data_IF_298430240210
#
_entry.id   IF_298430240210
#
_cell.length_a   1.000
_cell.length_b   1.000
_cell.length_c   1.000
_cell.angle_alpha   90.00
_cell.angle_beta   90.00
_cell.angle_gamma   90.00
#
_symmetry.space_group_name_H-M   'P 1'
#
loop_
_entity.id
_entity.type
_entity.pdbx_description
1 polymer ?
#
# COMPACT_ATOMS: atom_id res chain seq x y z
N UNK A 1 14.90 -4.03 20.28
CA UNK A 1 14.99 -2.79 19.85
C UNK A 1 15.75 -2.69 18.23
N UNK A 2 14.58 -2.06 17.99
CA UNK A 2 14.37 -2.43 16.40
C UNK A 2 16.03 -1.32 15.65
N UNK A 3 16.61 -2.49 14.73
CA UNK A 3 17.76 -2.73 14.42
C UNK A 3 18.61 -1.86 12.93
N UNK A 4 17.20 -0.91 12.28
CA UNK A 4 17.45 -0.26 11.32
C UNK A 4 16.32 1.01 11.33
N UNK A 5 17.39 2.26 11.51
CA UNK A 5 16.09 3.29 11.17
C UNK A 5 15.13 3.57 9.76
N UNK A 6 15.10 2.50 9.25
CA UNK A 6 14.51 2.62 7.62
C UNK A 6 13.24 1.79 8.17
N UNK A 7 13.79 0.39 8.88
CA UNK A 7 11.93 -0.30 9.67
C UNK A 7 11.66 0.50 10.61
N UNK A 8 12.40 1.66 10.86
CA UNK A 8 11.74 1.93 12.30
C UNK A 8 10.74 3.28 11.47
N UNK A 9 10.88 3.97 10.23
CA UNK A 9 10.62 4.61 9.41
C UNK A 9 9.16 4.26 8.59
N UNK A 10 9.53 2.90 8.31
CA UNK A 10 8.21 1.57 7.93
C UNK A 10 7.40 1.52 8.53
N UNK A 11 7.41 1.41 9.92
CA UNK A 11 6.66 1.10 10.79
C UNK A 11 5.63 2.39 11.05
N UNK A 12 6.17 3.97 11.26
CA UNK A 12 5.40 5.26 11.01
C UNK A 12 4.29 5.10 9.91
N UNK A 13 4.95 4.63 8.81
CA UNK A 13 4.32 4.69 7.97
C UNK A 13 2.71 3.58 7.52
N UNK A 14 3.26 2.55 7.81
CA UNK A 14 1.68 1.57 8.71
C UNK A 14 1.28 2.34 9.53
N UNK A 15 1.97 2.50 10.36
CA UNK A 15 0.28 3.05 11.57
C UNK A 15 -0.30 4.07 10.80
N UNK A 16 0.21 5.43 10.39
CA UNK A 16 -0.47 6.44 9.24
C UNK A 16 -0.79 5.71 8.21
N UNK A 17 -0.88 4.60 7.66
CA UNK A 17 -2.01 3.58 6.90
C UNK A 17 -3.04 3.26 7.14
N UNK A 18 -2.55 2.51 8.64
CA UNK A 18 -3.58 1.61 9.46
C UNK A 18 -4.49 2.89 10.30
N UNK A 19 -4.26 3.60 10.42
CA UNK A 19 -5.12 4.58 11.32
C UNK A 19 -6.27 5.40 9.99
N UNK A 20 -5.55 5.56 8.91
CA UNK A 20 -6.24 6.03 7.85
C UNK A 20 -7.36 5.12 6.86
N UNK A 21 -7.13 4.24 7.09
CA UNK A 21 -7.63 3.02 6.93
C UNK A 21 -8.69 2.52 7.66
N UNK A 22 -8.58 2.63 8.96
CA UNK A 22 -9.74 2.33 10.08
C UNK A 22 -10.77 3.10 9.89
N UNK A 23 -10.52 4.74 9.42
CA UNK A 23 -11.41 6.03 9.74
C UNK A 23 -11.95 5.64 8.34
N UNK A 24 -11.72 5.16 7.46
CA UNK A 24 -12.48 5.02 6.04
C UNK A 24 -13.29 3.50 5.93
N UNK A 25 -12.58 2.40 6.64
CA UNK A 25 -13.69 1.92 7.40
C UNK A 25 -14.99 2.28 8.57
N UNK A 26 -14.68 3.06 9.54
CA UNK A 26 -15.60 3.18 10.46
C UNK A 26 -16.23 3.99 9.97
N UNK A 27 -16.12 4.92 8.45
CA UNK A 27 -16.94 6.30 7.98
C UNK A 27 -17.94 5.52 7.01
N UNK A 28 -17.71 4.33 6.84
CA UNK A 28 -18.47 3.27 6.22
C UNK A 28 -17.95 3.40 4.54
N UNK A 29 -17.30 4.22 4.32
CA UNK A 29 -16.32 4.63 2.87
C UNK A 29 -17.61 5.17 2.06
N UNK A 30 -18.43 6.35 2.53
CA UNK A 30 -19.56 6.95 1.90
C UNK A 30 -19.09 7.80 1.05
N UNK A 31 -19.47 7.58 -0.59
CA UNK A 31 -19.04 8.32 -1.70
C UNK A 31 -20.00 9.22 -1.93
N UNK A 32 -21.12 8.92 -1.57
CA UNK A 32 -22.33 10.05 -1.69
C UNK A 32 -23.44 10.27 -0.57
N UNK A 33 -23.99 10.97 -0.42
CA UNK A 33 -24.93 11.79 0.39
C UNK A 33 -25.92 11.98 -0.07
N UNK A 34 -27.47 11.31 0.31
CA UNK A 34 -28.54 11.78 -0.18
C UNK A 34 -29.15 12.22 1.12
N UNK A 35 -29.56 13.74 1.02
CA UNK A 35 -30.17 14.38 1.37
C UNK A 35 -31.40 15.35 1.90
N UNK A 36 -31.89 15.64 2.61
CA UNK A 36 -32.70 16.53 2.39
C UNK A 36 -32.70 17.98 2.19
N UNK A 37 -33.09 18.36 1.73
CA UNK A 37 -32.67 20.15 1.40
C UNK A 37 -33.18 21.17 2.42
N UNK A 38 -33.09 20.47 3.69
CA UNK A 38 -33.81 21.08 5.10
C UNK A 38 -32.04 20.15 5.76
N UNK A 39 -31.62 19.68 5.73
CA UNK A 39 -30.19 19.06 6.05
C UNK A 39 -29.26 19.98 5.72
N UNK A 40 -28.61 20.20 6.89
CA UNK A 40 -27.45 21.12 7.01
C UNK A 40 -26.22 20.35 6.78
N UNK A 41 -25.99 19.47 6.16
CA UNK A 41 -24.85 18.02 6.11
C UNK A 41 -23.89 19.05 5.07
N UNK A 42 -22.65 18.86 6.13
CA UNK A 42 -21.46 19.56 5.15
C UNK A 42 -21.17 17.85 4.62
N UNK A 43 -21.06 17.91 3.06
CA UNK A 43 -20.64 16.78 2.30
C UNK A 43 -19.18 16.98 2.02
N UNK A 44 -18.30 17.91 2.65
CA UNK A 44 -17.15 17.29 2.70
C UNK A 44 -16.67 16.79 3.98
N UNK A 45 -17.27 17.10 5.21
CA UNK A 45 -16.67 16.64 6.04
C UNK A 45 -17.47 15.60 6.14
N UNK A 46 -18.48 14.77 5.48
CA UNK A 46 -19.32 13.49 5.96
C UNK A 46 -18.65 12.67 4.30
N UNK A 47 -18.12 13.25 3.99
CA UNK A 47 -17.10 12.25 2.52
C UNK A 47 -15.54 12.37 3.06
N UNK A 48 -15.54 13.05 3.75
CA UNK A 48 -13.41 13.37 4.29
C UNK A 48 -12.59 12.11 3.78
N UNK A 49 -13.67 10.81 4.45
CA UNK A 49 -12.84 9.57 4.91
C UNK A 49 -13.02 8.67 3.26
N UNK A 50 -13.67 8.74 2.41
CA UNK A 50 -14.17 8.34 1.43
C UNK A 50 -12.90 7.67 0.30
N UNK A 51 -12.70 6.78 -0.38
CA UNK A 51 -11.93 6.50 -1.05
C UNK A 51 -11.65 7.45 -2.52
N UNK A 52 -12.67 7.89 -2.61
CA UNK A 52 -12.67 8.65 -3.78
C UNK A 52 -11.81 9.99 -3.36
N UNK A 53 -11.07 10.39 -2.04
CA UNK A 53 -10.70 11.29 -1.77
C UNK A 53 -9.15 10.74 -1.02
N UNK A 54 -9.17 9.67 -0.48
CA UNK A 54 -7.99 9.38 0.29
C UNK A 54 -7.21 7.89 -0.22
N UNK A 55 -7.94 7.37 -0.67
CA UNK A 55 -7.02 5.79 -1.21
C UNK A 55 -5.77 6.34 -2.21
N UNK A 56 -5.69 6.93 -2.65
CA UNK A 56 -4.18 7.26 -3.29
C UNK A 56 -3.25 7.34 -2.58
N UNK A 57 -3.25 8.89 -2.04
CA UNK A 57 -2.15 9.18 -0.92
C UNK A 57 -1.97 7.89 0.81
N UNK A 58 -3.39 7.28 0.57
CA UNK A 58 -2.51 5.68 1.55
C UNK A 58 -1.70 4.93 1.21
N UNK A 59 -2.43 4.72 -0.47
CA UNK A 59 -1.33 3.38 -1.23
C UNK A 59 -0.60 3.92 -1.43
N UNK A 60 0.58 5.84 -1.64
CA UNK A 60 1.52 5.91 -1.56
C UNK A 60 2.28 5.59 -0.41
N UNK A 61 1.35 5.84 0.59
CA UNK A 61 2.71 5.72 1.98
C UNK A 61 2.49 4.64 2.23
N UNK A 62 1.33 3.76 1.94
CA UNK A 62 1.56 1.87 2.29
C UNK A 62 2.97 1.53 1.24
N UNK A 63 3.09 2.09 -0.05
CA UNK A 63 4.01 1.03 -0.96
C UNK A 63 4.98 1.71 0.02
N UNK A 64 5.61 2.66 0.60
CA UNK A 64 6.32 3.85 0.59
C UNK A 64 7.33 3.01 1.57
N UNK A 65 5.99 2.56 2.64
CA UNK A 65 6.32 1.74 3.83
C UNK A 65 6.94 0.28 3.71
N UNK A 66 6.73 -0.22 2.38
CA UNK A 66 7.27 -1.50 2.04
C UNK A 66 8.35 -1.24 1.73
N UNK A 67 8.73 -0.27 0.90
CA UNK A 67 10.32 -0.22 0.48
C UNK A 67 11.03 0.14 1.52
N UNK A 68 11.11 1.35 2.71
CA UNK A 68 11.93 1.68 3.69
C UNK A 68 12.26 -0.13 4.49
N UNK A 69 10.63 -0.96 4.31
CA UNK A 69 11.02 -2.05 5.50
C UNK A 69 11.80 -2.99 4.30
N UNK A 70 12.04 -3.20 3.18
CA UNK A 70 12.91 -3.75 2.18
C UNK A 70 14.02 -3.24 2.21
N UNK A 71 14.25 -2.25 1.82
CA UNK A 71 15.69 -1.27 2.33
C UNK A 71 16.41 -1.86 3.14
N UNK A 72 15.17 -1.46 4.68
CA UNK A 72 15.48 -1.95 6.34
C UNK A 72 16.59 -3.36 6.22
N UNK A 73 15.55 -4.14 5.39
CA UNK A 73 16.16 -5.75 5.30
C UNK A 73 17.39 -5.78 5.16
N UNK A 74 17.43 -5.17 3.58
CA UNK A 74 18.76 -5.49 3.02
C UNK A 74 20.25 -4.79 3.46
N UNK A 75 19.64 -3.34 4.54
CA UNK A 75 20.98 -2.66 5.58
C UNK A 75 21.19 -3.86 6.53
N UNK A 76 20.42 -4.89 7.39
CA UNK A 76 20.75 -5.37 8.12
C UNK A 76 21.52 -6.42 8.04
N UNK A 77 21.21 -7.33 6.42
CA UNK A 77 22.45 -7.79 6.32
C UNK A 77 23.70 -7.42 5.60
N UNK A 78 23.96 -6.13 5.45
CA UNK A 78 24.92 -5.22 4.74
C UNK A 78 24.95 -5.58 3.09
N UNK A 79 23.48 -5.52 2.86
CA UNK A 79 23.55 -5.63 1.03
C UNK A 79 23.10 -3.88 1.05
N UNK A 80 24.18 -3.50 0.19
CA UNK A 80 23.77 -2.15 -0.51
C UNK A 80 23.22 -2.06 -1.65
N UNK A 81 22.37 -0.98 -1.66
CA UNK A 81 20.56 -0.74 -2.02
C UNK A 81 20.91 0.78 -3.45
N UNK A 82 20.52 0.50 -4.50
CA UNK A 82 20.89 1.85 -5.12
C UNK A 82 19.48 3.01 -4.85
N UNK A 83 19.87 4.05 -5.44
CA UNK A 83 18.72 5.50 -4.74
C UNK A 83 17.40 4.93 -5.55
N UNK A 84 17.55 4.09 -6.54
CA UNK A 84 15.92 4.03 -7.54
C UNK A 84 15.16 2.95 -6.42
N UNK A 85 13.76 3.76 -6.31
CA UNK A 85 12.65 3.20 -5.84
C UNK A 85 11.84 1.71 -6.22
N UNK A 86 12.57 1.14 -7.37
CA UNK A 86 12.15 -0.47 -7.68
C UNK A 86 11.81 -1.44 -6.88
N UNK A 87 10.46 -1.62 -6.36
CA UNK A 87 10.27 -2.46 -5.38
C UNK A 87 10.32 -3.95 -5.54
N UNK A 88 10.38 -4.16 -7.13
CA UNK A 88 10.29 -5.50 -7.59
C UNK A 88 12.22 -6.09 -7.31
N UNK A 89 12.96 -5.43 -7.40
CA UNK A 89 14.50 -5.50 -7.37
C UNK A 89 14.85 -5.30 -5.85
N UNK A 90 14.15 -4.86 -5.21
CA UNK A 90 14.33 -4.62 -3.65
C UNK A 90 13.58 -6.18 -2.93
N UNK A 91 12.54 -6.35 -3.16
CA UNK A 91 11.66 -7.63 -3.27
C UNK A 91 12.81 -8.96 -3.16
N UNK A 92 13.08 -9.16 -4.66
CA UNK A 92 13.53 -10.37 -5.31
C UNK A 92 14.85 -10.24 -4.04
N UNK A 93 15.78 -9.39 -3.88
CA UNK A 93 16.99 -9.63 -3.09
C UNK A 93 16.39 -9.79 -1.70
N UNK A 94 15.77 -8.94 -0.86
CA UNK A 94 14.86 -9.71 0.05
C UNK A 94 14.93 -11.32 0.10
N UNK A 95 14.32 -11.44 -1.25
CA UNK A 95 13.66 -12.81 -1.14
C UNK A 95 14.64 -13.52 -1.69
N UNK A 96 15.85 -13.67 -1.57
CA UNK A 96 16.58 -14.61 -2.29
C UNK A 96 18.06 -14.88 -0.95
N UNK A 97 17.54 -13.45 -0.07
CA UNK A 97 18.34 -13.32 1.61
C UNK A 97 17.77 -14.28 2.56
N UNK A 98 16.50 -14.70 2.37
CA UNK A 98 15.69 -14.99 2.92
C UNK A 98 14.56 -15.80 2.93
N UNK A 99 15.12 -16.71 1.70
CA UNK A 99 14.38 -18.04 0.61
C UNK A 99 14.45 -19.01 1.66
N UNK A 100 15.70 -19.70 2.26
CA UNK A 100 15.45 -20.34 2.72
C UNK A 100 15.05 -20.61 4.46
N UNK A 101 15.73 -19.26 4.69
CA UNK A 101 14.36 -19.11 6.50
C UNK A 101 12.83 -19.45 6.43
N UNK A 102 12.84 -20.58 7.15
CA UNK A 102 11.48 -21.05 7.24
C UNK A 102 10.58 -19.99 8.05
N UNK A 103 11.07 -19.26 9.23
CA UNK A 103 10.29 -18.24 10.11
C UNK A 103 10.56 -17.30 9.26
N UNK A 104 10.80 -16.59 7.78
CA UNK A 104 11.04 -15.57 7.36
C UNK A 104 9.37 -15.51 6.25
N UNK A 105 9.20 -16.92 6.23
CA UNK A 105 8.09 -17.48 4.76
C UNK A 105 7.03 -16.73 5.17
N UNK A 106 6.74 -15.98 6.29
CA UNK A 106 5.29 -15.57 5.82
C UNK A 106 5.35 -13.59 5.84
N UNK A 107 6.73 -13.03 5.68
CA UNK A 107 6.89 -11.89 5.62
C UNK A 107 7.65 -12.18 4.10
N UNK A 108 8.16 -12.74 3.52
CA UNK A 108 8.49 -12.72 2.44
C UNK A 108 7.13 -13.01 1.35
N UNK A 109 5.42 -14.07 1.99
CA UNK A 109 4.81 -14.02 1.30
C UNK A 109 3.97 -12.81 1.06
N UNK A 110 3.75 -11.65 2.22
CA UNK A 110 3.05 -10.44 2.19
C UNK A 110 4.33 -9.79 1.66
N UNK A 111 5.37 -9.18 1.07
CA UNK A 111 6.58 -8.67 0.78
C UNK A 111 5.52 -9.02 -0.77
N UNK A 112 5.70 -10.25 -0.97
CA UNK A 112 5.48 -10.61 -2.05
C UNK A 112 4.55 -10.18 -2.94
N UNK A 113 2.95 -10.06 -1.88
CA UNK A 113 1.76 -9.86 -2.60
C UNK A 113 1.38 -8.61 -3.03
N UNK A 114 2.70 -7.58 -2.50
CA UNK A 114 2.24 -5.85 -3.20
C UNK A 114 3.37 -5.78 -4.17
N UNK A 115 4.40 -6.71 -4.39
CA UNK A 115 5.62 -6.44 -5.24
C UNK A 115 5.49 -6.93 -6.08
N UNK A 116 5.23 -8.50 -6.69
CA UNK A 116 4.92 -9.00 -7.53
C UNK A 116 3.61 -8.65 -8.58
N UNK A 117 4.09 -8.76 -10.01
CA UNK A 117 3.26 -8.41 -11.00
C UNK A 117 2.28 -9.71 -10.87
N UNK A 118 3.17 -10.80 -10.92
CA UNK A 118 2.65 -12.68 -10.59
C UNK A 118 1.30 -12.44 -9.97
N UNK A 119 1.06 -11.94 -9.11
CA UNK A 119 0.35 -11.91 -7.70
C UNK A 119 -1.13 -11.97 -7.70
N UNK A 120 -2.14 -12.70 -8.69
CA UNK A 120 -3.43 -12.52 -9.10
C UNK A 120 -4.39 -11.92 -8.32
N UNK A 121 -4.01 -12.04 -6.96
CA UNK A 121 -5.21 -11.86 -5.94
C UNK A 121 -5.48 -10.90 -5.32
N UNK A 122 -4.13 -9.92 -5.36
CA UNK A 122 -4.50 -8.31 -4.66
C UNK A 122 -5.34 -7.30 -5.82
N UNK A 123 -6.06 -6.44 -4.95
CA UNK A 123 -6.87 -5.59 -5.79
C UNK A 123 -5.76 -4.65 -6.50
N UNK A 124 -3.99 -4.45 -5.98
CA UNK A 124 -3.56 -3.71 -7.03
C UNK A 124 -3.32 -4.15 -8.87
N UNK A 125 -3.69 -5.64 -8.85
CA UNK A 125 -3.36 -6.29 -9.86
C UNK A 125 -4.40 -5.57 -10.92
N UNK A 126 -5.47 -5.28 -10.37
CA UNK A 126 -6.40 -4.80 -11.01
C UNK A 126 -5.98 -3.69 -11.90
N UNK A 127 -5.51 -2.39 -10.69
CA UNK A 127 -4.97 -1.13 -11.15
C UNK A 127 -3.52 -1.55 -12.18
N UNK A 128 -2.87 -1.88 -11.41
CA UNK A 128 -1.46 -2.17 -12.54
C UNK A 128 -1.51 -2.76 -13.96
N UNK A 129 -2.80 -3.54 -14.31
CA UNK A 129 -2.97 -3.98 -15.17
C UNK A 129 -3.79 -2.52 -15.91
N UNK A 130 -5.20 -2.28 -15.69
CA UNK A 130 -5.63 -1.03 -15.95
C UNK A 130 -5.28 0.11 -17.15
N UNK A 131 -3.73 0.16 -15.57
CA UNK A 131 -3.15 1.24 -16.41
C UNK A 131 -1.74 0.42 -17.25
N UNK A 132 -1.85 -0.82 -17.41
CA UNK A 132 -0.48 -1.22 -17.98
C UNK A 132 0.85 -0.67 -17.85
N UNK A 133 0.84 -0.91 -15.95
CA UNK A 133 2.36 -0.63 -15.31
C UNK A 133 2.18 -2.02 -14.88
N UNK A 134 3.70 -1.30 -13.90
CA UNK A 134 3.75 -3.20 -12.45
C UNK A 134 4.31 -2.47 -11.43
N UNK A 135 4.16 -2.70 -10.34
CA UNK A 135 4.82 -2.45 -8.79
C UNK A 135 6.10 -1.49 -9.33
N UNK A 136 6.81 -1.73 -10.16
CA UNK A 136 8.06 -0.83 -9.81
C UNK A 136 7.68 0.67 -10.26
N UNK A 137 6.90 0.58 -10.75
CA UNK A 137 6.10 2.37 -11.39
C UNK A 137 4.61 2.94 -10.64
N UNK A 138 4.88 2.28 -9.24
CA UNK A 138 3.97 2.85 -7.77
C UNK A 138 3.96 4.09 -7.52
N UNK A 139 4.85 4.27 -7.27
CA UNK A 139 5.69 5.96 -7.12
C UNK A 139 5.33 6.91 -7.70
N UNK A 140 5.14 6.22 -8.97
CA UNK A 140 4.51 7.89 -10.21
C UNK A 140 3.19 7.22 -10.05
N UNK A 141 2.65 6.35 -10.49
CA UNK A 141 1.35 6.17 -10.37
C UNK A 141 0.91 6.92 -9.42
N UNK A 142 1.51 6.58 -8.47
CA UNK A 142 0.17 7.04 -6.79
C UNK A 142 0.64 8.30 -6.40
N UNK A 143 1.55 9.06 -7.00
CA UNK A 143 1.89 10.61 -6.36
C UNK A 143 1.70 11.67 -8.40
N UNK A 144 1.67 11.35 -9.17
CA UNK A 144 1.18 12.22 -10.00
C UNK A 144 0.00 11.49 -10.96
N UNK A 145 -1.10 12.24 -11.33
CA UNK A 145 -2.06 11.73 -12.37
C UNK A 145 -1.44 11.47 -13.85
N UNK A 146 -1.08 11.76 -14.35
CA UNK A 146 -0.05 11.36 -15.52
C UNK A 146 0.51 10.47 -15.75
N UNK A 147 0.28 9.19 -16.85
CA UNK A 147 1.49 8.16 -16.79
C UNK A 147 2.07 8.75 -17.81
N UNK A 148 3.71 9.58 -17.51
CA UNK A 148 4.64 9.66 -18.47
C UNK A 148 4.18 11.47 -19.15
N UNK A 149 4.96 12.05 -19.51
CA UNK A 149 5.32 13.30 -20.19
C UNK A 149 4.22 13.36 -21.39
N UNK A 150 3.08 12.43 -21.63
CA UNK A 150 2.17 11.98 -22.30
C UNK A 150 1.20 12.55 -21.26
N UNK A 151 0.01 13.42 -21.45
CA UNK A 151 -0.90 13.88 -20.77
C UNK A 151 -1.89 12.98 -20.68
N UNK A 152 -1.74 11.34 -20.75
CA UNK A 152 -2.78 10.10 -20.42
C UNK A 152 -2.81 9.98 -18.85
N UNK A 153 -4.16 10.04 -18.45
CA UNK A 153 -4.32 9.57 -17.07
C UNK A 153 -4.36 8.48 -16.44
N UNK A 154 -3.70 8.16 -15.59
CA UNK A 154 -4.31 6.64 -14.34
C UNK A 154 -5.75 6.46 -13.81
N UNK A 155 -6.09 5.66 -14.42
CA UNK A 155 -7.06 4.92 -14.00
C UNK A 155 -7.22 4.63 -12.39
N UNK A 156 -8.01 4.72 -11.94
CA UNK A 156 -8.04 4.34 -10.37
C UNK A 156 -9.46 3.82 -10.06
N UNK A 157 -10.31 3.19 -10.91
CA UNK A 157 -11.41 2.85 -11.04
C UNK A 157 -11.52 1.43 -10.03
N UNK A 158 -10.49 0.83 -10.31
CA UNK A 158 -9.71 -0.28 -9.17
C UNK A 158 -9.74 -0.21 -7.66
N UNK A 159 -9.44 1.21 -7.63
CA UNK A 159 -9.41 1.31 -6.41
C UNK A 159 -10.44 2.60 -5.58
N UNK A 160 -10.99 2.84 -6.16
CA UNK A 160 -12.25 3.96 -5.84
C UNK A 160 -13.40 3.65 -6.39
N UNK A 161 -14.48 4.00 -5.39
CA UNK A 161 -16.03 3.47 -5.08
C UNK A 161 -15.96 1.98 -4.69
N UNK A 162 -15.20 1.64 -4.15
CA UNK A 162 -15.38 0.35 -3.42
C UNK A 162 -16.58 0.66 -2.02
N UNK A 163 -17.49 1.10 -2.11
CA UNK A 163 -18.77 1.49 -1.15
C UNK A 163 -19.06 -0.22 -1.69
N UNK A 164 -19.93 -0.89 -0.29
CA UNK A 164 -20.41 -2.12 -0.68
C UNK A 164 -19.20 -3.22 -1.32
N UNK A 165 -18.17 -3.52 -1.57
CA UNK A 165 -17.35 -4.21 -1.92
C UNK A 165 -17.39 -5.40 -0.94
N UNK A 166 -17.48 -6.70 -1.09
CA UNK A 166 -17.52 -7.64 -0.32
C UNK A 166 -15.93 -7.74 -0.01
N UNK A 167 -14.88 -7.75 -0.62
CA UNK A 167 -13.90 -7.74 -0.40
C UNK A 167 -13.24 -6.11 0.27
N UNK A 168 -13.32 -5.92 1.68
CA UNK A 168 -12.98 -4.72 2.39
C UNK A 168 -10.74 -4.93 2.30
N UNK A 169 -10.52 -4.58 1.35
CA UNK A 169 -9.38 -4.47 0.74
C UNK A 169 -8.57 -3.53 1.90
N UNK A 170 -9.17 -2.63 2.70
CA UNK A 170 -8.57 -1.62 3.78
C UNK A 170 -8.12 -2.32 5.00
N UNK A 171 -8.98 -3.74 5.56
CA UNK A 171 -8.77 -4.78 6.50
C UNK A 171 -7.88 -5.64 5.80
N UNK A 172 -7.50 -6.00 4.89
CA UNK A 172 -6.34 -7.26 4.23
C UNK A 172 -5.00 -6.22 4.41
N UNK A 173 -5.22 -5.09 3.84
CA UNK A 173 -3.79 -4.10 4.00
C UNK A 173 -3.56 -4.11 5.90
N UNK A 174 -4.66 -3.75 6.44
CA UNK A 174 -4.47 -3.56 7.87
C UNK A 174 -4.00 -5.09 8.52
N UNK A 175 -4.34 -5.87 8.34
CA UNK A 175 -4.30 -7.45 8.62
C UNK A 175 -2.52 -7.76 7.97
N UNK A 176 -2.21 -7.55 7.28
CA UNK A 176 -1.07 -7.70 6.76
C UNK A 176 -0.09 -6.69 6.69
N UNK A 177 -0.07 -5.13 7.63
CA UNK A 177 1.20 -4.57 8.02
C UNK A 177 1.13 -5.13 9.73
N UNK A 178 -0.05 -5.10 9.99
CA UNK A 178 0.21 -6.27 11.40
C UNK A 178 0.84 -7.47 11.71
N UNK A 179 0.58 -8.59 10.57
CA UNK A 179 1.30 -9.71 10.47
C UNK A 179 2.84 -9.19 10.08
N UNK A 180 2.97 -8.64 9.20
CA UNK A 180 4.49 -7.86 8.76
C UNK A 180 5.06 -7.32 9.96
N UNK A 181 4.76 -6.49 10.67
CA UNK A 181 5.20 -6.03 11.82
C UNK A 181 5.80 -7.05 13.11
N UNK A 182 4.65 -8.00 13.58
CA UNK A 182 4.93 -8.69 14.39
C UNK A 182 6.35 -9.84 13.82
N UNK A 183 5.89 -10.30 12.99
CA UNK A 183 6.89 -11.28 12.52
C UNK A 183 8.19 -10.71 11.75
N UNK A 184 8.76 -9.47 11.74
CA UNK A 184 10.30 -8.44 11.60
C UNK A 184 10.50 -9.07 13.15
N UNK A 185 10.70 -9.78 13.96
CA UNK A 185 11.14 -10.18 15.40
C UNK A 185 12.10 -11.20 15.02
N UNK A 186 11.51 -12.15 13.99
CA UNK A 186 12.29 -13.49 13.22
C UNK A 186 13.22 -12.84 12.49
N UNK A 187 13.46 -11.58 11.65
CA UNK A 187 14.62 -11.14 11.29
C UNK A 187 16.15 -11.26 12.11
#
# INVERSE_FOLDING_TARGET
MIKSPLIALSHRYFNLVSNCLNELILSGNKTNIISRLEDNIDFDEATKWSDIRIIEPILFNFYHGIELMLKGILKLYGIEFGKNHNIETLYKNVHDLLIDNKKTKPILEILGKYTSRDNSDNLFNGFFKLNDISPKKYYIALRYPYLNNEFKLFNYKCLRYMENTDKNFSEEIISDIKLLKNNLVNL
#
